data_IF_714930945565
#
_entry.id   IF_714930945565
#
_cell.length_a   1.000
_cell.length_b   1.000
_cell.length_c   1.000
_cell.angle_alpha   90.00
_cell.angle_beta   90.00
_cell.angle_gamma   90.00
#
_symmetry.space_group_name_H-M   'P 1'
#
loop_
_entity.id
_entity.type
_entity.pdbx_description
1 polymer ?
#
# COMPACT_ATOMS: atom_id res chain seq x y z
N UNK A 1 12.87 9.67 -15.27
CA UNK A 1 12.92 10.13 -13.68
C UNK A 1 11.29 9.43 -13.30
N UNK A 2 11.02 9.27 -12.18
CA UNK A 2 10.68 8.13 -11.68
C UNK A 2 9.66 8.56 -10.39
N UNK A 3 10.51 9.54 -9.55
CA UNK A 3 9.73 10.19 -8.70
C UNK A 3 9.15 11.29 -8.19
N UNK A 4 7.88 11.30 -7.83
CA UNK A 4 7.18 12.53 -7.32
C UNK A 4 7.40 13.59 -6.35
N UNK A 5 8.28 14.31 -6.93
CA UNK A 5 9.19 15.33 -6.57
C UNK A 5 8.35 16.28 -5.02
N UNK A 6 7.59 16.28 -5.34
CA UNK A 6 6.17 17.31 -4.53
C UNK A 6 5.67 16.45 -3.67
N UNK A 7 6.24 15.15 -3.78
CA UNK A 7 5.62 14.34 -2.48
C UNK A 7 6.14 14.80 -1.24
N UNK A 8 5.72 15.06 -0.37
CA UNK A 8 6.52 15.47 1.18
C UNK A 8 6.61 14.69 2.18
N UNK A 9 4.79 14.01 2.20
CA UNK A 9 4.71 13.00 3.36
C UNK A 9 3.69 13.55 4.47
N UNK A 10 3.63 13.00 5.13
CA UNK A 10 3.49 11.80 5.83
C UNK A 10 3.23 10.92 4.81
N UNK A 11 4.00 9.50 5.07
CA UNK A 11 3.46 8.34 3.78
C UNK A 11 3.37 7.33 4.94
N UNK A 12 2.59 6.71 4.70
CA UNK A 12 2.31 5.25 5.21
C UNK A 12 1.88 4.02 4.72
N UNK A 13 2.20 3.05 5.50
CA UNK A 13 2.20 1.67 4.99
C UNK A 13 1.15 0.78 5.41
N UNK A 14 0.28 -0.09 4.76
CA UNK A 14 -0.92 -0.63 6.00
C UNK A 14 -0.12 -1.64 5.73
N UNK A 15 -0.11 -2.88 6.69
CA UNK A 15 0.08 -3.91 6.61
C UNK A 15 -0.11 -4.82 7.74
N UNK A 16 -0.05 -6.39 7.71
CA UNK A 16 -0.07 -7.09 9.11
C UNK A 16 0.52 -7.65 9.75
N UNK A 17 2.26 -7.22 9.20
CA UNK A 17 3.25 -7.12 9.70
C UNK A 17 3.66 -6.43 11.05
N UNK A 18 4.18 -7.65 11.99
CA UNK A 18 4.82 -6.48 13.31
C UNK A 18 6.20 -5.84 12.80
N UNK A 19 5.83 -4.94 12.90
CA UNK A 19 7.31 -3.62 13.07
C UNK A 19 7.49 -2.81 14.09
N UNK A 20 8.83 -2.87 14.24
CA UNK A 20 9.32 -1.66 15.16
C UNK A 20 10.29 -0.72 14.26
N UNK A 21 10.22 0.92 14.97
CA UNK A 21 10.60 2.41 14.49
C UNK A 21 12.03 1.73 14.09
N UNK A 22 12.75 2.20 13.04
CA UNK A 22 13.86 2.08 12.30
C UNK A 22 13.87 0.50 11.71
N UNK A 23 12.76 -0.37 11.48
CA UNK A 23 13.12 -1.57 10.41
C UNK A 23 12.79 -0.80 9.07
N UNK A 24 12.72 -2.13 8.07
CA UNK A 24 13.01 -1.65 6.66
C UNK A 24 12.60 -2.03 6.10
N UNK A 25 11.67 -2.33 4.94
CA UNK A 25 10.77 -2.44 4.57
C UNK A 25 11.24 -2.46 3.40
N UNK A 26 11.53 -4.00 2.61
CA UNK A 26 12.54 -4.01 1.35
C UNK A 26 11.15 -4.63 0.58
N UNK A 27 11.24 -3.95 -1.24
CA UNK A 27 11.03 -4.66 -2.12
C UNK A 27 10.98 -6.20 -1.76
N UNK A 28 9.45 -6.69 -2.46
CA UNK A 28 9.74 -8.58 -2.11
C UNK A 28 9.05 -9.24 -0.75
N UNK A 29 9.59 -8.26 0.54
CA UNK A 29 8.36 -8.59 1.88
C UNK A 29 7.37 -8.72 1.27
N UNK A 30 6.88 -10.28 2.42
CA UNK A 30 5.75 -11.11 2.14
C UNK A 30 4.45 -9.52 2.02
N UNK A 31 3.88 -9.92 0.50
CA UNK A 31 3.03 -8.97 0.30
C UNK A 31 1.38 -9.15 0.53
N UNK A 32 0.59 -7.98 1.19
CA UNK A 32 -0.73 -8.77 1.59
C UNK A 32 -1.51 -8.94 0.35
N UNK A 33 -1.08 -8.40 -0.68
CA UNK A 33 -2.33 -8.90 -1.52
C UNK A 33 -1.62 -9.29 -2.80
N UNK A 34 -0.32 -8.78 -3.27
CA UNK A 34 0.52 -8.96 -4.46
C UNK A 34 1.35 -10.22 -4.42
N UNK A 35 1.95 -10.23 -5.28
CA UNK A 35 3.10 -11.41 -5.65
C UNK A 35 4.27 -11.47 -4.74
N UNK A 36 4.68 -11.92 -3.89
CA UNK A 36 5.87 -11.35 -3.12
C UNK A 36 7.46 -11.15 -3.91
N UNK A 37 7.26 -11.81 -5.45
CA UNK A 37 8.18 -11.41 -6.28
C UNK A 37 8.46 -9.59 -6.64
N UNK A 38 7.00 -9.48 -6.30
CA UNK A 38 7.09 -7.76 -6.91
C UNK A 38 8.14 -7.25 -6.84
N UNK A 39 9.00 -6.21 -7.81
CA UNK A 39 10.29 -5.32 -7.42
C UNK A 39 10.57 -4.24 -6.75
N UNK A 40 8.95 -4.10 -6.44
CA UNK A 40 8.73 -2.76 -5.76
C UNK A 40 7.86 -2.49 -4.24
N UNK A 41 8.35 -1.82 -2.90
CA UNK A 41 7.27 -1.88 -1.91
C UNK A 41 6.64 -0.86 -2.31
N UNK A 42 5.20 -0.64 -1.96
CA UNK A 42 3.92 0.10 -2.22
C UNK A 42 3.78 1.06 -0.83
N UNK A 43 3.53 2.40 -0.93
CA UNK A 43 2.74 3.27 0.15
C UNK A 43 2.12 4.15 -0.26
N UNK A 44 1.31 5.28 0.93
CA UNK A 44 0.34 6.03 0.02
C UNK A 44 1.29 7.17 1.03
N UNK A 45 0.31 8.78 0.34
CA UNK A 45 0.60 9.80 1.22
C UNK A 45 -1.08 9.90 1.96
N UNK A 46 -1.82 8.70 2.01
CA UNK A 46 -3.24 9.35 2.73
C UNK A 46 -3.26 7.84 3.45
N UNK A 47 -3.69 8.27 4.25
CA UNK A 47 -4.59 7.24 5.50
C UNK A 47 -5.18 6.38 4.86
N UNK A 48 -6.37 6.81 4.25
CA UNK A 48 -7.89 6.36 3.87
C UNK A 48 -7.01 5.08 2.73
N UNK A 49 -5.66 4.86 2.14
CA UNK A 49 -4.97 4.53 1.11
C UNK A 49 -4.60 3.35 2.15
N UNK A 50 -4.09 3.44 2.97
CA UNK A 50 -3.43 2.35 4.01
C UNK A 50 -3.92 1.51 4.50
N UNK A 51 -5.90 2.15 4.79
CA UNK A 51 -6.33 1.55 6.00
C UNK A 51 -6.84 0.72 4.84
N UNK A 52 -6.84 0.74 3.71
CA UNK A 52 -7.59 -0.21 2.59
C UNK A 52 -6.57 -1.35 2.62
N UNK A 53 -4.83 -0.82 2.51
CA UNK A 53 -3.86 -2.09 2.11
C UNK A 53 -4.01 -2.67 3.05
N UNK A 54 -3.85 -2.66 4.82
CA UNK A 54 -3.65 -3.31 5.98
C UNK A 54 -4.89 -4.40 5.88
N UNK A 55 -6.67 -3.47 5.70
CA UNK A 55 -7.89 -4.24 5.80
C UNK A 55 -7.44 -5.34 4.81
N UNK A 56 -6.62 -5.42 3.54
CA UNK A 56 -7.45 -6.31 2.15
C UNK A 56 -5.61 -7.19 2.76
N UNK A 57 -4.80 -6.88 3.19
CA UNK A 57 -3.39 -7.74 3.66
C UNK A 57 -4.28 -9.20 4.11
N UNK A 58 -3.51 -10.09 3.10
CA UNK A 58 -3.17 -11.60 3.86
C UNK A 58 -3.13 -12.38 5.07
N UNK A 59 -3.37 -12.86 6.29
CA UNK A 59 -2.65 -12.96 7.06
C UNK A 59 -3.98 -12.95 8.23
N UNK A 60 -3.83 -13.50 9.55
CA UNK A 60 -4.09 -13.35 10.52
C UNK A 60 -4.38 -12.55 11.85
N UNK A 61 -3.34 -12.28 11.38
CA UNK A 61 -2.38 -10.95 12.16
C UNK A 61 -3.32 -9.79 12.21
N UNK A 62 -2.95 -9.20 13.19
CA UNK A 62 -4.09 -7.29 13.48
C UNK A 62 -3.24 -6.73 12.55
N UNK A 63 -4.07 -6.09 11.82
CA UNK A 63 -3.94 -5.25 10.74
C UNK A 63 -3.29 -3.77 11.77
N UNK A 64 -2.11 -3.48 10.80
CA UNK A 64 -1.25 -2.48 10.94
C UNK A 64 -1.34 -1.10 10.66
N UNK A 65 -1.02 -0.03 10.36
CA UNK A 65 -0.44 0.91 9.70
C UNK A 65 0.73 1.93 10.32
N UNK A 66 1.61 1.87 9.67
CA UNK A 66 2.72 2.53 10.32
C UNK A 66 3.48 3.93 9.36
N UNK A 67 3.49 5.02 9.81
CA UNK A 67 4.40 6.39 9.18
C UNK A 67 5.82 5.46 9.02
N UNK A 68 6.15 5.78 7.75
CA UNK A 68 6.85 5.27 6.77
C UNK A 68 8.12 6.52 5.91
N UNK A 69 9.56 6.38 5.78
CA UNK A 69 9.91 7.41 4.80
C UNK A 69 10.39 6.60 3.84
N UNK A 70 10.22 6.93 2.45
CA UNK A 70 10.97 6.44 1.47
C UNK A 70 12.77 6.55 1.40
N UNK A 71 13.79 5.36 1.46
CA UNK A 71 15.17 5.65 1.96
C UNK A 71 15.96 5.93 0.06
N UNK A 72 15.35 6.64 -0.55
CA UNK A 72 15.55 6.28 -2.00
C UNK A 72 14.26 7.15 -2.99
N UNK A 73 14.50 6.54 -4.06
CA UNK A 73 13.68 7.44 -5.62
C UNK A 73 12.45 6.55 -5.46
N UNK A 74 11.42 7.22 -5.92
CA UNK A 74 9.88 6.63 -5.88
C UNK A 74 9.53 6.89 -7.08
N UNK A 75 7.84 6.40 -6.92
CA UNK A 75 7.54 7.17 -8.22
C UNK A 75 6.11 6.91 -7.98
N UNK A 76 4.67 7.51 -8.70
CA UNK A 76 3.60 7.04 -8.52
C UNK A 76 3.10 5.83 -9.04
N UNK A 77 2.54 5.09 -7.98
CA UNK A 77 1.78 3.21 -8.46
C UNK A 77 1.23 3.13 -9.54
N UNK A 78 1.81 3.19 -10.61
CA UNK A 78 1.12 3.17 -11.95
C UNK A 78 -0.53 1.88 -12.18
N UNK A 79 -0.19 0.99 -11.27
CA UNK A 79 -1.20 0.24 -10.87
C UNK A 79 -2.67 0.92 -10.45
N UNK A 80 -2.26 2.41 -10.03
CA UNK A 80 -3.84 3.23 -9.41
C UNK A 80 -3.62 4.47 -9.91
N UNK A 81 -2.20 4.62 -10.78
CA UNK A 81 -2.70 6.40 -11.35
C UNK A 81 -3.17 6.12 -12.72
N UNK A 82 -4.06 7.56 -13.25
CA UNK A 82 -4.79 7.19 -14.60
C UNK A 82 -5.37 6.38 -15.11
N UNK A 83 -5.87 5.53 -13.58
CA UNK A 83 -7.29 4.66 -13.60
C UNK A 83 -8.73 4.87 -13.92
N UNK A 84 -9.27 5.43 -12.66
CA UNK A 84 -10.65 5.74 -12.30
C UNK A 84 -10.37 7.27 -12.79
N UNK A 85 -9.99 7.49 -12.48
CA UNK A 85 -9.91 9.21 -12.36
C UNK A 85 -8.27 9.63 -13.17
N UNK A 86 -8.06 11.20 -13.52
CA UNK A 86 -7.10 11.62 -13.73
C UNK A 86 -6.44 11.77 -12.54
N UNK A 87 -5.07 11.42 -13.02
CA UNK A 87 -3.81 11.53 -12.06
C UNK A 87 -3.73 10.59 -10.94
N UNK A 88 -3.54 11.13 -9.24
CA UNK A 88 -3.21 9.78 -8.75
C UNK A 88 -3.63 10.35 -6.99
N UNK A 89 -5.43 10.07 -7.84
CA UNK A 89 -5.83 10.61 -6.48
C UNK A 89 -5.60 10.35 -4.95
N UNK A 90 -5.61 8.68 -4.67
CA UNK A 90 -4.89 7.78 -3.74
C UNK A 90 -3.81 8.67 -3.23
N UNK A 91 -3.16 9.12 -3.52
CA UNK A 91 -1.37 9.44 -3.62
C UNK A 91 -0.83 8.05 -3.42
N UNK A 92 -1.03 7.17 -3.91
CA UNK A 92 -0.01 5.88 -4.32
C UNK A 92 1.26 5.99 -4.62
N UNK A 93 2.48 5.58 -3.91
CA UNK A 93 3.16 5.10 -4.71
C UNK A 93 4.27 4.08 -4.35
N UNK A 94 5.64 3.74 -5.35
CA UNK A 94 5.94 2.55 -5.02
C UNK A 94 7.57 3.34 -4.89
N UNK A 95 8.42 2.05 -4.47
CA UNK A 95 9.90 2.32 -4.75
C UNK A 95 10.59 1.23 -4.63
N UNK A 96 11.81 0.93 -5.45
CA UNK A 96 12.40 -0.09 -5.45
C UNK A 96 13.59 0.11 -3.98
N UNK A 97 13.88 1.21 -3.78
CA UNK A 97 14.55 1.30 -2.03
C UNK A 97 13.82 1.20 -1.02
N UNK A 98 14.48 0.01 0.16
CA UNK A 98 13.15 0.03 1.42
C UNK A 98 12.71 1.33 1.83
N UNK A 99 11.51 1.33 2.83
CA UNK A 99 10.99 1.89 3.48
C UNK A 99 11.22 2.02 4.96
N UNK A 100 11.81 2.86 5.57
CA UNK A 100 11.63 2.97 6.97
C UNK A 100 10.74 3.36 8.07
N UNK A 101 10.64 2.53 8.66
CA UNK A 101 9.79 2.58 9.64
C UNK A 101 9.89 3.75 10.69
N UNK A 102 8.96 4.52 10.88
CA UNK A 102 8.86 5.72 11.87
C UNK A 102 8.31 5.66 13.30
N UNK A 103 7.14 4.67 12.73
CA UNK A 103 6.20 4.53 14.15
C UNK A 103 4.79 3.73 13.86
N UNK A 104 4.25 3.15 14.35
CA UNK A 104 2.76 2.91 14.12
C UNK A 104 1.97 3.68 14.26
N UNK A 105 0.45 4.34 13.41
CA UNK A 105 -0.12 4.77 13.61
C UNK A 105 -1.35 4.23 14.43
N UNK A 106 -1.47 4.73 15.61
CA UNK A 106 -2.07 4.34 17.32
C UNK A 106 -3.85 4.78 16.68
N UNK A 107 -4.34 4.88 16.29
CA UNK A 107 -5.34 5.93 16.31
C UNK A 107 -6.11 5.91 14.91
N UNK A 108 -6.77 5.15 14.07
CA UNK A 108 -7.28 4.91 13.06
C UNK A 108 -8.70 4.28 13.05
N UNK A 109 -9.59 4.46 11.76
CA UNK A 109 -11.07 3.87 11.71
C UNK A 109 -11.32 2.90 10.88
N UNK A 110 -11.33 1.53 10.78
CA UNK A 110 -12.03 0.79 10.04
C UNK A 110 -13.11 1.28 8.69
N UNK A 111 -12.60 1.01 7.47
CA UNK A 111 -14.18 0.96 6.94
C UNK A 111 -15.19 0.53 7.72
N UNK A 112 -16.28 0.67 7.17
CA UNK A 112 -17.43 -0.18 7.22
C UNK A 112 -17.64 -1.10 7.02
N UNK A 113 -17.71 -2.17 7.57
CA UNK A 113 -18.25 -3.58 7.14
C UNK A 113 -18.68 -4.09 5.65
N UNK A 114 -19.53 -3.45 5.54
CA UNK A 114 -20.74 -3.38 4.22
C UNK A 114 -19.38 -3.04 2.78
N UNK A 115 -18.75 -1.90 3.70
CA UNK A 115 -17.80 -1.53 2.50
C UNK A 115 -16.52 -2.39 2.17
N UNK A 116 -16.19 -3.13 3.27
CA UNK A 116 -14.61 -3.69 3.20
C UNK A 116 -15.43 -4.93 2.61
N UNK A 117 -16.75 -5.80 2.67
CA UNK A 117 -17.12 -6.33 1.88
C UNK A 117 -17.40 -6.63 0.47
N UNK A 118 -17.98 -5.12 0.15
CA UNK A 118 -18.29 -4.94 -1.32
C UNK A 118 -16.50 -4.81 -1.81
N UNK A 119 -15.44 -4.45 -1.03
CA UNK A 119 -14.21 -4.34 -2.04
C UNK A 119 -13.84 -5.82 -1.96
N UNK A 120 -13.80 -6.43 -1.00
CA UNK A 120 -13.56 -8.37 -1.21
C UNK A 120 -14.14 -8.77 -2.42
N UNK A 121 -15.24 -8.58 -2.28
CA UNK A 121 -16.63 -9.33 -3.48
C UNK A 121 -15.92 -8.60 -4.86
N UNK A 122 -15.53 -7.46 -4.94
CA UNK A 122 -15.40 -7.07 -6.31
C UNK A 122 -13.83 -7.53 -6.68
N UNK A 123 -13.14 -7.75 -5.78
CA UNK A 123 -11.32 -8.23 -5.58
C UNK A 123 -11.81 -9.58 -6.35
N UNK A 124 -12.85 -10.53 -5.94
CA UNK A 124 -12.53 -11.82 -6.03
C UNK A 124 -13.24 -11.64 -7.66
N UNK A 125 -14.07 -11.39 -7.53
CA UNK A 125 -14.81 -11.04 -9.14
C UNK A 125 -13.77 -10.89 -10.31
N UNK A 126 -12.93 -9.92 -9.75
CA UNK A 126 -11.96 -9.23 -10.97
C UNK A 126 -11.00 -10.30 -10.80
N UNK A 127 -10.69 -10.90 -9.40
CA UNK A 127 -9.67 -12.16 -10.04
C UNK A 127 -10.16 -13.89 -10.62
N UNK A 128 -11.59 -13.89 -10.08
CA UNK A 128 -12.13 -15.17 -11.31
C UNK A 128 -12.05 -14.73 -12.69
N UNK A 129 -12.32 -13.47 -13.35
CA UNK A 129 -11.95 -13.42 -14.69
C UNK A 129 -10.71 -12.58 -14.87
N UNK A 130 -9.80 -13.12 -14.68
CA UNK A 130 -8.62 -13.09 -15.35
C UNK A 130 -7.83 -11.99 -14.30
N UNK A 131 -8.29 -11.35 -13.25
CA UNK A 131 -7.55 -10.75 -12.68
C UNK A 131 -6.79 -8.94 -13.34
N UNK A 132 -6.69 -8.12 -13.08
CA UNK A 132 -5.83 -7.02 -13.54
C UNK A 132 -4.79 -7.62 -13.34
N UNK A 133 -3.85 -7.43 -14.54
CA UNK A 133 -2.29 -7.00 -14.91
C UNK A 133 -1.64 -6.29 -13.82
N UNK A 134 -1.13 -6.48 -12.91
CA UNK A 134 0.38 -5.83 -12.32
C UNK A 134 1.17 -5.45 -13.22
N UNK A 135 1.42 -4.27 -12.87
CA UNK A 135 2.69 -3.58 -13.23
C UNK A 135 3.63 -3.32 -12.45
N UNK A 136 4.63 -4.07 -12.64
CA UNK A 136 6.19 -4.44 -11.96
C UNK A 136 7.24 -3.19 -12.85
#
# INVERSE_FOLDING_TARGET
>A
MTYAPSATGPFYHGTRADLAPGDLLAPGHASNYADPKLSWIYFSGTLDAAIWGCELAKGEARERIYVVEPTGAFEDDPNLTDKRFPGNPTQSYRSRAPLRVVGEVEHWEPHPPERLAEMKAALARMEAEGGPEIID
#
